data_IF_389000895055
#
_entry.id   IF_389000895055
#
_cell.length_a   1.000
_cell.length_b   1.000
_cell.length_c   1.000
_cell.angle_alpha   90.00
_cell.angle_beta   90.00
_cell.angle_gamma   90.00
#
_symmetry.space_group_name_H-M   'P 1'
#
loop_
_entity.id
_entity.type
_entity.pdbx_description
1 polymer ?
#
# COMPACT_ATOMS: atom_id res chain seq x y z
N UNK A 1 1.77 5.59 -20.34
CA UNK A 1 2.83 5.62 -19.18
C UNK A 1 3.98 6.09 -19.52
N UNK A 2 4.46 6.40 -20.45
CA UNK A 2 5.69 6.84 -21.08
C UNK A 2 7.05 6.30 -20.14
N UNK A 3 7.06 4.60 -19.63
CA UNK A 3 7.98 4.27 -18.57
C UNK A 3 9.01 3.03 -19.82
N UNK A 4 7.61 2.42 -20.13
CA UNK A 4 8.60 1.46 -20.91
C UNK A 4 7.30 0.74 -22.44
N UNK A 5 8.03 0.40 -23.22
CA UNK A 5 7.08 -0.42 -24.12
C UNK A 5 7.59 0.49 -25.86
N UNK A 6 6.97 -0.16 -26.60
CA UNK A 6 7.36 0.73 -28.43
C UNK A 6 6.19 1.45 -27.96
N UNK A 7 6.44 2.66 -28.94
CA UNK A 7 5.70 3.75 -29.41
C UNK A 7 4.49 3.46 -30.24
N UNK A 8 3.61 3.69 -30.41
CA UNK A 8 2.48 3.37 -31.04
C UNK A 8 2.37 3.10 -32.53
N UNK A 9 3.18 3.87 -33.42
CA UNK A 9 3.67 4.13 -34.80
C UNK A 9 4.53 2.95 -34.88
N UNK A 10 5.42 2.19 -33.98
CA UNK A 10 6.25 1.24 -34.43
C UNK A 10 5.64 -0.15 -34.43
N UNK A 11 4.77 -0.07 -33.66
CA UNK A 11 4.02 -1.77 -33.25
C UNK A 11 3.69 -2.18 -34.78
N UNK A 12 3.25 -2.28 -35.47
CA UNK A 12 3.38 -3.14 -36.68
C UNK A 12 4.66 -3.73 -37.39
N UNK A 13 6.07 -2.91 -36.89
CA UNK A 13 7.16 -3.20 -37.78
C UNK A 13 7.79 -3.91 -36.57
N UNK A 14 7.53 -3.92 -35.30
CA UNK A 14 7.84 -4.65 -34.36
C UNK A 14 7.08 -6.22 -34.30
N UNK A 15 5.89 -5.99 -34.59
CA UNK A 15 5.21 -7.07 -34.98
C UNK A 15 5.80 -8.36 -35.91
N UNK A 16 5.66 -7.31 -37.04
CA UNK A 16 6.21 -8.22 -38.30
C UNK A 16 7.79 -9.07 -37.85
N UNK A 17 8.38 -8.26 -37.28
CA UNK A 17 10.47 -8.57 -36.87
C UNK A 17 9.80 -9.68 -36.07
N UNK A 18 8.81 -9.64 -34.93
CA UNK A 18 9.05 -10.87 -33.83
C UNK A 18 8.43 -11.83 -34.53
N UNK A 19 7.40 -11.97 -35.67
CA UNK A 19 6.82 -13.25 -36.43
C UNK A 19 7.65 -13.63 -37.28
N UNK A 20 8.63 -13.21 -37.78
CA UNK A 20 9.12 -13.64 -38.89
C UNK A 20 11.03 -14.66 -38.01
N UNK A 21 10.42 -14.15 -35.91
CA UNK A 21 11.71 -15.27 -35.56
C UNK A 21 11.27 -16.51 -35.36
N UNK A 22 11.77 -17.58 -35.64
CA UNK A 22 11.90 -19.08 -35.53
C UNK A 22 11.74 -19.32 -34.04
N UNK A 23 12.25 -18.54 -33.35
CA UNK A 23 12.47 -19.48 -32.01
C UNK A 23 10.74 -17.85 -31.05
N UNK A 24 9.97 -17.08 -31.67
CA UNK A 24 9.11 -16.86 -31.00
C UNK A 24 8.08 -17.37 -30.92
N UNK A 25 7.66 -18.26 -29.98
CA UNK A 25 6.59 -19.25 -30.00
C UNK A 25 4.84 -18.72 -30.27
N UNK A 26 4.63 -17.56 -29.51
CA UNK A 26 3.66 -16.87 -29.18
C UNK A 26 3.62 -14.91 -28.85
N UNK A 27 3.13 -15.08 -28.74
CA UNK A 27 3.00 -12.97 -28.91
C UNK A 27 1.64 -12.70 -28.34
N UNK A 28 2.07 -11.54 -27.53
CA UNK A 28 0.34 -10.78 -26.78
C UNK A 28 1.00 -9.40 -26.69
N UNK A 29 -0.20 -8.92 -26.89
CA UNK A 29 0.15 -7.09 -27.00
C UNK A 29 -0.09 -6.79 -25.13
N UNK A 30 0.79 -6.69 -24.92
CA UNK A 30 1.13 -6.22 -23.57
C UNK A 30 0.61 -4.69 -23.28
N UNK A 31 -0.16 -4.02 -22.53
CA UNK A 31 0.59 -2.49 -21.87
C UNK A 31 0.21 -2.49 -20.38
N UNK A 32 -0.35 -1.21 -19.94
CA UNK A 32 -0.49 -0.83 -18.55
C UNK A 32 -1.05 0.41 -18.31
N UNK A 33 -2.14 0.47 -17.82
CA UNK A 33 -2.61 1.88 -17.17
C UNK A 33 -2.15 2.75 -16.49
N UNK A 34 -1.75 4.16 -16.68
CA UNK A 34 -1.31 5.30 -16.14
C UNK A 34 -2.08 5.72 -14.47
N UNK A 35 -3.32 5.81 -14.85
CA UNK A 35 -4.41 6.16 -13.62
C UNK A 35 -5.53 5.21 -14.02
N UNK A 36 -5.78 4.15 -13.94
CA UNK A 36 -6.77 3.13 -14.04
C UNK A 36 -7.69 3.28 -12.78
N UNK A 37 -6.96 3.99 -11.76
CA UNK A 37 -8.11 4.43 -10.87
C UNK A 37 -8.97 5.73 -10.83
N UNK A 38 -9.16 6.71 -12.01
CA UNK A 38 -9.69 7.31 -12.64
C UNK A 38 -10.79 6.74 -13.25
N UNK A 39 -11.67 7.05 -13.09
CA UNK A 39 -13.05 6.52 -14.04
C UNK A 39 -12.84 6.66 -15.95
N UNK A 40 -11.99 7.86 -16.55
CA UNK A 40 -11.76 8.17 -17.55
C UNK A 40 -10.43 7.75 -17.70
N UNK A 41 -9.83 7.11 -17.05
CA UNK A 41 -8.22 7.39 -16.83
C UNK A 41 -7.73 6.08 -17.60
N UNK A 42 -8.33 4.98 -18.52
CA UNK A 42 -8.09 4.58 -19.60
C UNK A 42 -8.57 4.76 -20.55
N UNK A 43 -9.90 5.42 -21.14
CA UNK A 43 -10.27 5.79 -22.23
C UNK A 43 -9.28 5.93 -23.12
N UNK A 44 -8.38 7.00 -23.19
CA UNK A 44 -7.49 7.43 -24.07
C UNK A 44 -6.39 6.14 -24.38
N UNK A 45 -5.87 6.08 -23.48
CA UNK A 45 -4.67 5.18 -23.60
C UNK A 45 -5.54 3.93 -24.37
N UNK A 46 -6.83 3.28 -24.00
CA UNK A 46 -7.34 2.38 -24.63
C UNK A 46 -7.37 2.32 -26.11
N UNK A 47 -8.10 3.64 -26.40
CA UNK A 47 -8.07 4.25 -27.79
C UNK A 47 -6.99 4.15 -28.86
N UNK A 48 -5.82 4.48 -28.09
CA UNK A 48 -4.51 4.37 -28.77
C UNK A 48 -4.40 3.56 -28.80
N UNK A 49 -4.24 2.04 -27.63
CA UNK A 49 -3.55 1.09 -28.47
C UNK A 49 -4.34 0.22 -29.13
N UNK A 50 -5.78 0.60 -29.34
CA UNK A 50 -6.84 -0.26 -30.26
C UNK A 50 -6.50 0.30 -31.52
N UNK A 51 -5.89 1.53 -31.64
CA UNK A 51 -5.58 2.64 -32.97
C UNK A 51 -4.33 1.62 -33.66
N UNK A 52 -3.35 1.33 -32.77
CA UNK A 52 -1.92 1.01 -32.84
C UNK A 52 -2.14 -0.36 -33.19
N UNK A 53 -3.36 -1.53 -32.98
CA UNK A 53 -2.96 -2.85 -32.73
C UNK A 53 -4.27 -3.20 -33.67
N UNK A 54 -4.42 -1.94 -34.86
CA UNK A 54 -5.58 -2.30 -35.83
C UNK A 54 -5.22 -3.68 -36.63
N UNK A 55 -5.60 -4.74 -37.03
CA UNK A 55 -5.28 -5.64 -37.77
C UNK A 55 -4.05 -6.55 -37.37
N UNK A 56 -3.65 -6.54 -35.94
CA UNK A 56 -3.48 -7.43 -34.77
C UNK A 56 -4.24 -8.67 -34.34
N UNK A 57 -4.13 -9.88 -34.57
CA UNK A 57 -4.75 -10.91 -34.03
C UNK A 57 -3.75 -11.77 -33.08
N UNK A 58 -3.90 -11.27 -31.99
CA UNK A 58 -3.27 -11.55 -30.67
C UNK A 58 -3.81 -11.29 -29.34
N UNK A 59 -3.54 -12.28 -28.53
CA UNK A 59 -3.70 -12.22 -27.02
C UNK A 59 -3.35 -10.68 -26.47
N UNK A 60 -4.26 -10.37 -25.80
CA UNK A 60 -4.11 -9.00 -24.88
C UNK A 60 -4.48 -9.19 -23.38
N UNK A 61 -3.29 -8.08 -22.66
CA UNK A 61 -3.09 -8.05 -21.02
C UNK A 61 -2.92 -6.98 -21.06
N UNK A 62 -4.03 -5.94 -20.39
CA UNK A 62 -3.79 -4.54 -20.74
C UNK A 62 -3.92 -4.21 -18.83
N UNK A 63 -5.19 -4.95 -18.52
CA UNK A 63 -5.45 -4.71 -16.85
C UNK A 63 -4.56 -5.19 -15.72
N UNK A 64 -4.41 -3.88 -14.83
CA UNK A 64 -3.97 -3.96 -13.85
C UNK A 64 -4.92 -4.07 -12.39
N UNK A 65 -4.36 -3.68 -11.45
CA UNK A 65 -5.68 -4.17 -10.48
C UNK A 65 -6.67 -3.22 -10.48
N UNK A 66 -6.22 -1.99 -10.72
CA UNK A 66 -7.35 -1.16 -10.48
C UNK A 66 -8.59 -1.00 -12.01
N UNK A 67 -7.76 -1.67 -13.01
CA UNK A 67 -8.72 -1.72 -13.73
C UNK A 67 -8.98 -3.05 -13.99
N UNK A 68 -8.50 -4.35 -13.69
CA UNK A 68 -9.05 -5.58 -12.98
C UNK A 68 -10.73 -5.17 -11.99
N UNK A 69 -10.63 -4.27 -11.33
CA UNK A 69 -12.11 -3.86 -10.45
C UNK A 69 -12.54 -3.05 -10.71
N UNK A 70 -12.59 -2.27 -11.90
CA UNK A 70 -13.15 -1.05 -11.77
C UNK A 70 -13.67 -0.60 -13.29
N UNK A 71 -12.64 -1.99 -14.57
CA UNK A 71 -12.55 -1.33 -15.76
C UNK A 71 -12.79 -2.82 -16.53
N UNK A 72 -13.84 -3.47 -16.57
CA UNK A 72 -14.30 -4.67 -17.11
C UNK A 72 -14.11 -4.84 -18.91
N UNK A 73 -13.88 -4.14 -19.56
CA UNK A 73 -13.68 -3.98 -20.98
C UNK A 73 -12.15 -3.99 -21.02
N UNK A 74 -11.34 -3.88 -19.94
CA UNK A 74 -9.59 -3.91 -20.06
C UNK A 74 -9.60 -5.41 -20.17
N UNK A 75 -10.19 -6.43 -19.59
CA UNK A 75 -9.92 -7.55 -18.76
C UNK A 75 -9.18 -8.20 -19.95
N UNK A 76 -9.71 -8.42 -21.37
CA UNK A 76 -9.09 -9.14 -22.53
C UNK A 76 -8.97 -10.30 -22.29
N UNK A 77 -7.57 -11.32 -22.73
CA UNK A 77 -7.11 -12.50 -22.33
C UNK A 77 -6.49 -12.85 -20.79
N UNK A 78 -5.74 -11.35 -20.52
CA UNK A 78 -4.96 -11.85 -19.40
C UNK A 78 -5.05 -10.59 -18.61
N UNK A 79 -5.46 -10.82 -17.08
CA UNK A 79 -5.54 -9.64 -16.40
C UNK A 79 -4.00 -9.63 -15.45
N UNK A 80 -4.05 -9.04 -14.75
CA UNK A 80 -2.62 -8.62 -13.81
C UNK A 80 -2.69 -7.98 -12.63
N UNK A 81 -3.75 -8.64 -11.87
CA UNK A 81 -3.74 -7.81 -10.49
C UNK A 81 -2.47 -8.27 -9.20
N UNK A 82 -1.89 -7.29 -9.16
CA UNK A 82 -0.90 -7.16 -7.93
C UNK A 82 -1.17 -6.69 -6.62
N UNK A 83 -1.56 -5.54 -6.33
CA UNK A 83 -1.55 -4.96 -4.79
C UNK A 83 -2.98 -5.84 -4.37
N UNK A 84 -4.10 -5.72 -5.10
CA UNK A 84 -5.41 -6.31 -4.83
C UNK A 84 -5.41 -7.69 -4.68
N UNK A 85 -4.40 -8.26 -5.06
CA UNK A 85 -4.31 -9.86 -4.48
C UNK A 85 -3.72 -10.00 -2.96
N UNK A 86 -3.04 -9.14 -2.08
CA UNK A 86 -2.64 -8.85 -1.16
C UNK A 86 -3.77 -8.03 0.27
N UNK A 87 -5.27 -7.54 -0.81
CA UNK A 87 -6.38 -7.14 0.05
C UNK A 87 -5.51 -5.42 0.62
N UNK A 88 -5.27 -4.95 -0.67
CA UNK A 88 -5.03 -3.72 -0.78
C UNK A 88 -5.49 -2.74 -1.92
N UNK A 89 -6.09 -1.64 -1.44
CA UNK A 89 -6.78 -0.84 -2.58
C UNK A 89 -6.11 -0.13 -3.85
N UNK A 90 -6.24 -0.05 -5.03
CA UNK A 90 -4.81 0.56 -5.94
C UNK A 90 -5.27 2.08 -6.27
N UNK A 91 -6.41 2.37 -5.63
CA UNK A 91 -6.31 4.08 -5.30
C UNK A 91 -5.59 4.30 -3.83
N UNK A 92 -5.29 3.77 -3.07
CA UNK A 92 -4.33 3.66 -1.82
C UNK A 92 -5.50 4.11 -0.66
N UNK A 93 -6.92 4.30 -1.37
CA UNK A 93 -7.77 4.39 -0.11
C UNK A 93 -8.90 3.13 0.25
N UNK A 94 -8.90 2.81 1.34
CA UNK A 94 -9.12 1.30 1.77
C UNK A 94 -11.06 1.24 1.24
N UNK A 95 -11.70 2.58 1.30
CA UNK A 95 -13.09 2.86 1.31
C UNK A 95 -13.22 2.76 -0.48
N UNK A 96 -12.75 2.85 -0.94
CA UNK A 96 -13.00 2.54 -2.65
C UNK A 96 -12.70 0.56 -2.65
N UNK A 97 -12.05 0.07 -1.93
CA UNK A 97 -12.19 -1.84 -2.13
C UNK A 97 -13.19 -2.13 -1.04
N UNK A 98 -13.58 -1.56 -0.16
CA UNK A 98 -14.14 -2.13 1.25
C UNK A 98 -15.51 -3.26 1.18
N UNK A 99 -16.19 -2.74 -0.24
CA UNK A 99 -17.09 -3.46 -0.02
C UNK A 99 -16.85 -4.42 -1.52
N UNK A 100 -15.67 -5.22 -1.74
CA UNK A 100 -15.39 -6.25 -2.96
C UNK A 100 -14.89 -6.91 -2.22
N UNK A 101 -15.13 -7.37 -0.80
CA UNK A 101 -14.83 -8.76 -0.32
C UNK A 101 -13.49 -9.06 -0.32
N UNK A 102 -12.79 -8.20 -0.49
CA UNK A 102 -11.25 -8.12 -0.24
C UNK A 102 -10.47 -8.27 1.12
N UNK A 103 -9.70 -8.96 1.35
CA UNK A 103 -9.34 -9.63 2.64
C UNK A 103 -7.76 -8.88 2.55
N UNK A 104 -7.41 -8.16 3.84
CA UNK A 104 -5.81 -7.62 4.49
C UNK A 104 -5.19 -8.93 3.99
N UNK A 105 -4.03 -9.73 3.82
CA UNK A 105 -3.11 -10.72 3.60
C UNK A 105 -2.00 -10.58 4.46
N UNK A 106 -1.79 -9.24 4.69
CA UNK A 106 -0.27 -8.67 5.75
C UNK A 106 -0.68 -8.15 6.85
N UNK A 107 -0.86 -8.94 7.68
CA UNK A 107 -0.43 -7.99 9.19
C UNK A 107 0.88 -7.67 9.88
N UNK A 108 1.29 -6.48 9.89
CA UNK A 108 2.19 -6.28 10.91
C UNK A 108 1.86 -6.48 12.12
N UNK A 109 2.62 -6.63 13.27
CA UNK A 109 2.43 -6.56 14.64
C UNK A 109 3.53 -6.37 15.70
N UNK A 110 3.57 -5.72 16.66
CA UNK A 110 4.03 -5.68 17.75
C UNK A 110 3.75 -5.84 18.97
N UNK A 111 4.24 -5.22 20.37
CA UNK A 111 3.90 -5.20 21.42
C UNK A 111 4.83 -3.65 22.16
N UNK A 112 3.52 -3.14 23.11
CA UNK A 112 4.25 -2.26 23.86
C UNK A 112 5.34 -2.84 25.15
N UNK A 113 6.31 -2.20 25.03
CA UNK A 113 7.67 -2.44 25.43
C UNK A 113 7.99 -1.29 26.73
N UNK A 114 7.27 -0.32 26.41
CA UNK A 114 7.06 0.77 28.07
C UNK A 114 6.39 1.52 27.69
N UNK A 115 5.63 2.08 28.62
CA UNK A 115 4.92 2.82 29.51
C UNK A 115 5.42 4.08 30.07
N UNK A 116 5.38 5.04 29.66
CA UNK A 116 5.83 6.60 30.64
C UNK A 116 4.16 7.56 30.10
N UNK A 117 3.87 8.11 31.58
CA UNK A 117 3.12 8.81 32.16
C UNK A 117 4.07 10.23 32.14
N UNK A 118 3.20 11.31 31.21
CA UNK A 118 3.21 12.92 30.59
C UNK A 118 2.49 13.53 31.25
N UNK A 119 3.07 14.92 32.21
CA UNK A 119 2.05 15.69 32.57
C UNK A 119 2.11 17.37 31.17
N UNK A 120 1.21 17.92 31.55
CA UNK A 120 0.80 18.76 30.51
C UNK A 120 2.28 19.47 29.92
N UNK A 121 2.35 20.00 28.83
CA UNK A 121 3.37 20.36 28.41
C UNK A 121 4.62 19.63 27.96
N UNK A 122 4.85 18.65 28.45
CA UNK A 122 5.91 17.78 28.20
C UNK A 122 5.89 16.76 26.36
N UNK A 123 6.70 16.89 26.29
CA UNK A 123 7.11 16.49 24.75
C UNK A 123 7.39 14.86 24.39
N UNK A 124 6.77 14.09 23.27
CA UNK A 124 7.72 13.35 22.66
C UNK A 124 8.33 13.06 21.49
N UNK A 125 9.59 12.45 21.86
CA UNK A 125 9.92 11.78 20.39
C UNK A 125 11.33 13.21 20.12
N UNK A 126 11.78 12.98 18.82
CA UNK A 126 12.76 13.64 18.35
C UNK A 126 12.34 14.99 18.07
N UNK A 127 12.53 16.17 18.41
CA UNK A 127 12.32 17.38 17.53
C UNK A 127 11.14 17.88 18.38
N UNK A 128 10.83 17.25 19.56
CA UNK A 128 9.59 17.62 20.30
C UNK A 128 8.20 18.44 19.60
N UNK A 129 8.00 17.22 18.73
CA UNK A 129 7.02 17.72 17.35
C UNK A 129 5.93 17.64 17.64
N UNK A 130 5.91 17.03 18.77
CA UNK A 130 4.48 16.56 20.17
C UNK A 130 4.24 17.14 21.44
N UNK A 131 3.47 17.54 21.52
CA UNK A 131 3.38 17.91 23.18
C UNK A 131 2.00 17.63 23.62
N UNK A 132 1.86 17.28 25.04
CA UNK A 132 0.82 17.08 25.62
C UNK A 132 -0.05 18.19 26.03
N UNK A 133 -0.92 18.42 25.90
CA UNK A 133 -1.76 19.66 26.73
C UNK A 133 -2.37 19.15 28.26
N UNK A 134 -1.94 17.84 28.72
CA UNK A 134 -3.06 17.28 29.80
C UNK A 134 -1.99 16.35 30.28
N UNK A 135 -2.62 15.51 31.04
CA UNK A 135 -1.71 14.49 31.23
C UNK A 135 -2.12 13.23 30.28
N UNK A 136 -1.24 12.80 30.21
CA UNK A 136 -1.00 11.72 28.77
C UNK A 136 0.04 10.12 29.32
N UNK A 137 -1.14 9.16 28.99
CA UNK A 137 0.08 7.79 29.11
C UNK A 137 0.37 7.83 28.01
N UNK A 138 1.45 7.07 27.66
CA UNK A 138 2.31 7.00 26.18
C UNK A 138 2.96 5.58 26.70
N UNK A 139 2.67 4.65 25.24
CA UNK A 139 3.13 3.31 24.94
C UNK A 139 4.41 3.53 24.35
N UNK A 140 5.53 2.82 24.25
CA UNK A 140 6.59 2.55 23.43
C UNK A 140 6.51 1.01 22.37
N UNK A 141 6.33 1.06 21.50
CA UNK A 141 6.39 -0.19 20.71
C UNK A 141 7.25 -0.44 20.30
N UNK A 142 7.93 -2.00 19.97
CA UNK A 142 9.08 -2.52 19.71
C UNK A 142 8.83 -2.25 18.01
N UNK A 143 8.76 -1.56 17.31
CA UNK A 143 8.85 -1.08 15.64
C UNK A 143 9.17 0.48 15.52
N UNK A 144 10.21 0.53 14.37
CA UNK A 144 10.44 1.61 14.17
C UNK A 144 10.89 1.44 12.49
N UNK A 145 11.65 2.47 12.20
CA UNK A 145 11.71 2.88 10.40
C UNK A 145 12.69 1.50 9.90
N UNK A 146 13.54 1.19 11.17
CA UNK A 146 14.39 -0.04 10.19
C UNK A 146 14.14 -1.47 10.44
N UNK A 147 12.38 -1.29 10.42
CA UNK A 147 11.88 -2.41 10.34
C UNK A 147 11.11 -2.16 9.03
N UNK A 148 10.79 -1.23 8.21
CA UNK A 148 10.09 -0.65 7.66
C UNK A 148 8.83 0.02 7.47
N UNK A 149 8.22 0.61 9.09
CA UNK A 149 7.65 1.66 9.45
C UNK A 149 7.97 2.60 9.02
N UNK A 150 6.93 3.34 8.02
CA UNK A 150 7.40 4.85 7.14
C UNK A 150 7.75 6.03 8.56
N UNK A 151 9.02 6.59 8.83
CA UNK A 151 10.09 7.46 9.09
C UNK A 151 8.93 8.62 9.23
N UNK A 152 8.33 8.92 8.04
CA UNK A 152 7.62 10.42 7.99
C UNK A 152 5.93 10.25 8.67
N UNK A 153 5.82 8.84 9.15
CA UNK A 153 4.27 8.60 9.53
C UNK A 153 4.16 9.90 10.65
N UNK A 154 2.82 10.92 10.71
CA UNK A 154 3.21 11.78 11.21
C UNK A 154 2.16 11.44 12.71
N UNK A 155 2.39 12.41 13.89
CA UNK A 155 1.03 12.29 14.72
C UNK A 155 -0.39 12.15 14.28
N UNK A 156 -1.11 11.38 14.99
CA UNK A 156 -2.66 10.80 14.33
C UNK A 156 -2.06 9.56 13.62
N UNK A 157 -1.38 8.91 13.33
CA UNK A 157 -1.76 7.93 12.31
C UNK A 157 -1.90 6.73 13.12
N UNK A 158 -2.93 5.66 12.58
CA UNK A 158 -3.73 4.62 13.15
C UNK A 158 -3.27 3.49 13.83
N UNK A 159 -3.08 3.22 15.01
CA UNK A 159 -2.81 2.12 15.02
C UNK A 159 -3.65 1.10 15.85
N UNK A 160 -3.63 -0.14 16.69
CA UNK A 160 -4.89 -0.49 17.28
C UNK A 160 -3.70 -1.20 18.61
N UNK A 161 -4.37 -0.72 19.57
CA UNK A 161 -3.38 -1.13 20.99
C UNK A 161 -4.32 -2.19 22.08
N UNK A 162 -3.48 -3.01 22.36
CA UNK A 162 -5.25 -4.37 22.63
C UNK A 162 -6.47 -4.16 22.50
N UNK A 163 -6.88 -4.27 21.04
CA UNK A 163 -8.03 -4.02 20.71
C UNK A 163 -8.48 -2.70 20.70
N UNK A 164 -8.29 -1.70 21.47
CA UNK A 164 -8.52 -0.49 21.22
C UNK A 164 -7.73 0.39 19.92
N UNK A 165 -9.10 0.95 19.14
CA UNK A 165 -8.02 2.20 17.94
C UNK A 165 -7.77 3.55 18.66
N UNK A 166 -5.91 3.68 18.69
CA UNK A 166 -5.69 4.52 19.09
C UNK A 166 -4.21 5.45 18.02
N UNK A 167 -4.00 6.49 18.68
CA UNK A 167 -2.56 7.05 17.44
C UNK A 167 -1.57 6.93 17.89
N UNK A 168 -0.56 7.12 16.95
CA UNK A 168 0.95 7.39 16.89
C UNK A 168 1.04 8.87 17.46
N UNK A 169 2.06 8.92 18.57
CA UNK A 169 2.22 10.45 19.29
C UNK A 169 3.96 10.46 18.69
N UNK A 170 4.39 11.66 18.28
CA UNK A 170 5.61 12.34 17.98
C UNK A 170 6.41 11.71 16.85
N UNK A 171 8.06 11.55 17.12
CA UNK A 171 8.44 11.23 15.66
C UNK A 171 8.98 9.68 15.76
N UNK A 172 8.85 8.83 14.50
CA UNK A 172 9.32 7.57 14.12
C UNK A 172 10.61 7.25 14.82
N UNK A 173 11.37 6.75 15.46
CA UNK A 173 12.34 6.09 15.94
C UNK A 173 12.87 4.92 15.38
N UNK A 174 14.23 4.56 15.41
CA UNK A 174 14.79 3.68 13.76
C UNK A 174 14.64 2.10 14.52
N UNK A 175 14.42 1.77 15.94
CA UNK A 175 13.51 0.75 16.46
C UNK A 175 12.13 0.82 17.49
N UNK A 176 11.66 2.13 17.59
CA UNK A 176 10.65 2.31 18.25
C UNK A 176 9.78 3.36 17.93
N UNK A 177 8.51 3.32 17.80
CA UNK A 177 7.14 4.31 17.79
C UNK A 177 6.44 4.37 18.94
N UNK A 178 5.77 5.92 19.56
CA UNK A 178 5.57 6.09 20.70
C UNK A 178 4.03 6.22 20.37
N UNK A 179 3.23 5.98 21.13
CA UNK A 179 1.77 5.44 20.55
C UNK A 179 0.20 6.25 22.48
N UNK A 180 -0.85 6.87 22.00
CA UNK A 180 -1.40 7.07 22.76
C UNK A 180 -2.06 6.18 23.79
N UNK A 181 -1.84 5.54 24.61
CA UNK A 181 -2.75 5.04 25.34
C UNK A 181 -3.76 5.52 26.61
N UNK A 182 -3.76 6.62 26.37
CA UNK A 182 -5.21 7.29 27.33
C UNK A 182 -6.34 6.52 26.59
N UNK A 183 -6.99 6.17 25.35
CA UNK A 183 -8.09 5.17 25.24
C UNK A 183 -8.09 3.91 25.78
N UNK A 184 -6.88 3.53 25.84
CA UNK A 184 -6.22 2.17 25.81
C UNK A 184 -5.61 1.87 27.64
N UNK A 185 -6.95 2.34 28.96
CA UNK A 185 -6.40 2.14 30.27
C UNK A 185 -5.77 1.01 30.72
N UNK A 186 -5.84 -0.38 30.38
CA UNK A 186 -5.71 -1.84 30.71
C UNK A 186 -4.58 -2.29 30.09
N UNK A 187 -3.94 -1.22 28.53
CA UNK A 187 -2.96 -1.97 28.33
C UNK A 187 -1.55 -1.67 28.47
N UNK A 188 -1.10 -2.42 28.79
CA UNK A 188 0.47 -2.33 29.58
C UNK A 188 1.89 -2.90 28.64
N UNK A 189 3.00 -3.34 28.98
CA UNK A 189 4.13 -3.81 28.86
C UNK A 189 3.42 -5.33 28.24
N UNK A 190 3.98 -5.43 26.87
CA UNK A 190 3.66 -6.94 26.32
C UNK A 190 1.95 -6.77 25.72
N UNK A 191 1.38 -5.65 26.32
CA UNK A 191 0.21 -5.21 25.25
C UNK A 191 0.18 -5.65 24.09
N UNK A 192 -0.39 -6.28 22.87
CA UNK A 192 -0.05 -6.50 21.14
C UNK A 192 -0.27 -5.02 20.84
N UNK A 193 0.14 -4.99 19.17
CA UNK A 193 0.26 -3.78 19.03
C UNK A 193 -0.06 -4.41 17.71
N UNK A 194 -1.35 -3.49 16.50
CA UNK A 194 -1.21 -3.93 15.34
C UNK A 194 -1.07 -2.68 14.41
N UNK A 195 -0.20 -2.22 13.95
CA UNK A 195 0.29 -1.46 13.27
C UNK A 195 -0.47 -1.13 11.78
N UNK A 196 -0.65 -2.34 11.40
CA UNK A 196 -1.67 -2.74 10.09
C UNK A 196 -1.88 -4.26 9.96
N UNK A 197 -2.97 -4.38 9.49
CA UNK A 197 -3.60 -5.39 9.07
C UNK A 197 -4.89 -6.05 9.25
N UNK A 198 -5.59 -6.78 10.19
CA UNK A 198 -7.30 -6.89 10.14
C UNK A 198 -7.75 -5.38 10.29
N UNK A 199 -7.88 -4.88 11.14
CA UNK A 199 -8.33 -3.54 12.19
C UNK A 199 -7.41 -2.39 11.36
N UNK A 200 -6.61 -2.39 11.37
CA UNK A 200 -5.78 -1.21 11.03
C UNK A 200 -5.71 -1.28 9.65
N UNK A 201 -6.33 -0.70 8.40
CA UNK A 201 -5.90 -1.01 6.93
C UNK A 201 -4.61 -0.33 6.58
N UNK A 202 -3.63 -1.00 6.26
CA UNK A 202 -2.62 -0.39 5.49
C UNK A 202 -2.83 0.78 4.60
N UNK A 203 -3.88 0.82 4.11
CA UNK A 203 -4.20 2.14 3.03
C UNK A 203 -4.24 3.02 4.04
N UNK A 204 -4.63 3.36 5.44
CA UNK A 204 -5.19 4.27 6.32
C UNK A 204 -3.69 4.71 6.63
N UNK A 205 -2.35 4.29 7.23
CA UNK A 205 -1.78 4.36 7.03
C UNK A 205 -0.78 5.11 6.70
N UNK A 206 -0.98 4.40 4.96
CA UNK A 206 -0.33 4.83 3.85
C UNK A 206 -0.98 6.06 3.88
N UNK A 207 -2.22 6.49 3.38
CA UNK A 207 -2.30 7.90 3.28
C UNK A 207 -1.80 8.88 4.33
N UNK A 208 -2.04 8.72 5.60
CA UNK A 208 -1.61 9.58 6.70
C UNK A 208 -0.11 9.77 6.54
N UNK A 209 1.07 8.71 5.65
CA UNK A 209 2.07 9.27 5.11
C UNK A 209 2.51 10.08 4.00
N UNK A 210 1.12 9.91 3.29
CA UNK A 210 1.23 11.03 2.20
C UNK A 210 1.88 9.69 0.60
N UNK A 211 1.74 8.45 1.13
CA UNK A 211 1.78 7.88 -0.11
C UNK A 211 0.66 5.86 0.19
N UNK A 212 1.22 4.85 -0.45
CA UNK A 212 0.55 4.21 -0.93
C UNK A 212 0.53 2.89 -0.06
N UNK A 213 -0.31 2.10 -0.15
CA UNK A 213 0.10 0.62 1.07
C UNK A 213 1.04 -0.08 0.18
N UNK A 214 1.03 -0.10 -1.35
CA UNK A 214 2.26 -0.86 -2.18
C UNK A 214 4.03 -0.45 -1.17
N UNK A 215 4.01 0.43 -1.23
CA UNK A 215 5.36 1.20 -0.70
C UNK A 215 5.56 0.43 0.75
N UNK A 216 4.50 0.47 1.94
CA UNK A 216 4.55 0.26 3.13
C UNK A 216 4.47 -1.39 3.27
N UNK A 217 3.98 -2.53 2.12
CA UNK A 217 3.94 -3.63 1.79
C UNK A 217 5.78 -4.12 1.64
N UNK A 218 6.20 -3.13 0.77
CA UNK A 218 7.66 -3.18 0.21
C UNK A 218 8.83 -2.94 0.95
N UNK A 219 8.67 -2.07 1.63
CA UNK A 219 9.61 -1.94 2.85
C UNK A 219 10.04 -2.40 4.02
N UNK A 220 9.27 -3.84 4.23
CA UNK A 220 9.65 -4.47 5.23
C UNK A 220 10.83 -4.75 5.53
N UNK A 221 11.89 -4.92 6.79
CA UNK A 221 13.17 -4.77 6.37
C UNK A 221 13.55 -6.69 6.39
N UNK A 222 14.41 -7.03 6.01
CA UNK A 222 14.90 -8.40 6.68
C UNK A 222 14.87 -8.56 7.81
N UNK A 223 14.76 -7.95 9.21
CA UNK A 223 14.74 -7.91 10.73
C UNK A 223 13.17 -8.46 10.70
N UNK A 224 12.19 -7.99 10.37
CA UNK A 224 10.75 -8.37 10.70
C UNK A 224 10.70 -9.57 10.60
N UNK A 225 10.64 -10.74 11.14
CA UNK A 225 10.27 -12.62 10.95
C UNK A 225 8.87 -12.25 10.46
N UNK A 226 8.84 -12.90 9.17
CA UNK A 226 7.63 -13.66 9.09
C UNK A 226 6.72 -14.58 8.74
N UNK A 227 5.68 -15.05 9.10
CA UNK A 227 5.44 -16.33 9.61
C UNK A 227 3.92 -16.42 8.70
N UNK A 228 3.51 -17.92 8.44
CA UNK A 228 2.22 -17.82 7.53
C UNK A 228 1.13 -18.57 8.08
N UNK A 229 0.04 -18.39 8.41
CA UNK A 229 -1.14 -18.73 9.20
C UNK A 229 -2.11 -19.25 8.25
#
# INVERSE_FOLDING_TARGET
MNRLGFMPDRLHIVWQQLRALGNVSEMTLMSHFAEAENPDGIVEPMRRIEQAAEGLDCPRSLANSAATLWHPESHFNWVRPGIVLYGASPSGLWQDVANTGLKPVMTLSSEIIAVQNLKAGEAVGYGATWRTAEERRIGIVACGYADGYPRLAPSGTPVLVDGVRTVTVGRISMDMLAVDLTPCPQAGIGAPVELWGKEIKIDDVAASCGTVGYELMCALAPRVPVVTV
#
